data_IF_481293367685
#
_entry.id   IF_481293367685
#
_cell.length_a   1.000
_cell.length_b   1.000
_cell.length_c   1.000
_cell.angle_alpha   90.00
_cell.angle_beta   90.00
_cell.angle_gamma   90.00
#
_symmetry.space_group_name_H-M   'P 1'
#
loop_
_entity.id
_entity.type
_entity.pdbx_description
1 polymer ?
#
# COMPACT_ATOMS: atom_id res chain seq x y z
N UNK A 1 -23.53 -36.92 -19.47
CA UNK A 1 -22.24 -35.81 -19.22
C UNK A 1 -21.24 -34.71 -18.67
N UNK A 2 -20.08 -35.34 -18.41
CA UNK A 2 -19.69 -34.27 -16.86
C UNK A 2 -19.06 -33.09 -17.58
N UNK A 3 -19.68 -31.64 -17.85
CA UNK A 3 -19.50 -30.60 -18.45
C UNK A 3 -17.71 -30.75 -18.04
N UNK A 4 -16.48 -30.89 -18.75
CA UNK A 4 -15.34 -30.24 -19.18
C UNK A 4 -15.27 -28.80 -18.84
N UNK A 5 -15.67 -28.27 -17.54
CA UNK A 5 -14.91 -27.29 -17.08
C UNK A 5 -13.61 -27.33 -16.19
N UNK A 6 -12.46 -27.55 -17.26
CA UNK A 6 -11.22 -27.35 -17.07
C UNK A 6 -11.31 -25.98 -15.99
N UNK A 7 -10.94 -26.75 -14.70
CA UNK A 7 -10.30 -25.88 -13.61
C UNK A 7 -9.65 -24.56 -13.77
N UNK A 8 -9.16 -24.31 -14.93
CA UNK A 8 -7.70 -23.54 -15.74
C UNK A 8 -8.65 -22.38 -16.92
N UNK A 9 -9.82 -22.96 -17.36
CA UNK A 9 -10.42 -21.83 -18.30
C UNK A 9 -11.58 -21.21 -17.59
N UNK A 10 -11.81 -21.10 -16.34
CA UNK A 10 -12.77 -20.84 -15.20
C UNK A 10 -11.69 -19.17 -14.68
N UNK A 11 -10.20 -19.15 -15.23
CA UNK A 11 -9.28 -18.11 -14.76
C UNK A 11 -10.13 -16.78 -15.47
N UNK A 12 -10.62 -16.92 -16.47
CA UNK A 12 -10.91 -15.98 -17.59
C UNK A 12 -12.42 -15.30 -17.39
N UNK A 13 -12.70 -15.91 -16.24
CA UNK A 13 -14.15 -15.44 -16.02
C UNK A 13 -13.83 -14.44 -15.09
N UNK A 14 -12.94 -13.85 -14.54
CA UNK A 14 -12.63 -12.80 -13.67
C UNK A 14 -12.82 -11.23 -14.94
N UNK A 15 -11.81 -11.85 -16.17
CA UNK A 15 -12.17 -10.59 -17.32
C UNK A 15 -14.13 -10.42 -17.66
N UNK A 16 -14.62 -11.34 -17.43
CA UNK A 16 -16.46 -11.18 -17.61
C UNK A 16 -16.63 -10.15 -16.55
N UNK A 17 -16.53 -10.36 -15.16
CA UNK A 17 -17.00 -9.71 -14.20
C UNK A 17 -16.05 -8.61 -14.20
N UNK A 18 -14.66 -8.09 -14.20
CA UNK A 18 -14.28 -6.46 -14.82
C UNK A 18 -15.55 -6.25 -15.51
N UNK A 19 -15.51 -6.92 -16.70
CA UNK A 19 -16.74 -5.93 -17.87
C UNK A 19 -17.71 -5.29 -17.29
N UNK A 20 -18.52 -6.90 -16.54
CA UNK A 20 -19.52 -6.34 -15.80
C UNK A 20 -19.56 -5.17 -14.79
N UNK A 21 -18.93 -5.41 -14.04
CA UNK A 21 -18.97 -3.97 -13.02
C UNK A 21 -18.48 -2.77 -13.99
N UNK A 22 -17.85 -2.60 -14.71
CA UNK A 22 -17.45 -1.77 -15.76
C UNK A 22 -18.91 -1.04 -16.28
N UNK A 23 -19.65 -2.17 -16.83
CA UNK A 23 -21.22 -1.58 -17.84
C UNK A 23 -21.74 -1.17 -16.45
N UNK A 24 -22.11 -1.94 -15.26
CA UNK A 24 -22.85 -1.36 -14.05
C UNK A 24 -22.59 0.31 -13.81
N UNK A 25 -21.29 0.15 -13.95
CA UNK A 25 -20.33 1.80 -13.12
C UNK A 25 -21.11 2.59 -14.31
N UNK A 26 -21.17 2.54 -15.82
CA UNK A 26 -21.11 3.44 -16.42
C UNK A 26 -22.75 3.67 -16.45
N UNK A 27 -23.57 2.70 -16.52
CA UNK A 27 -25.01 2.50 -16.47
C UNK A 27 -25.84 3.89 -15.56
N UNK A 28 -24.77 3.29 -14.18
CA UNK A 28 -25.54 4.55 -13.25
C UNK A 28 -24.43 5.89 -13.01
N UNK A 29 -23.81 6.21 -13.98
CA UNK A 29 -23.47 7.46 -14.33
C UNK A 29 -21.91 7.50 -13.35
N UNK A 30 -21.81 6.82 -12.65
CA UNK A 30 -20.72 7.00 -11.26
C UNK A 30 -19.34 6.54 -11.77
N UNK A 31 -19.14 6.48 -13.38
CA UNK A 31 -17.19 5.55 -13.17
C UNK A 31 -16.61 6.77 -13.18
N UNK A 32 -17.01 8.18 -13.69
CA UNK A 32 -16.21 9.15 -13.42
C UNK A 32 -15.60 9.75 -12.19
N UNK A 33 -16.90 9.08 -10.87
CA UNK A 33 -16.02 9.03 -9.48
C UNK A 33 -15.00 8.10 -9.60
N UNK A 34 -15.69 7.09 -9.58
CA UNK A 34 -14.61 5.60 -8.96
C UNK A 34 -13.73 5.55 -9.98
N UNK A 35 -13.63 6.09 -10.99
CA UNK A 35 -12.48 5.58 -12.15
C UNK A 35 -11.14 5.16 -11.47
N UNK A 36 -10.88 5.64 -10.55
CA UNK A 36 -9.28 5.26 -9.72
C UNK A 36 -9.36 4.05 -9.41
N UNK A 37 -10.60 3.92 -8.41
CA UNK A 37 -10.31 2.79 -7.46
C UNK A 37 -10.86 1.47 -8.05
N UNK A 38 -11.68 1.77 -9.37
CA UNK A 38 -12.23 0.72 -10.28
C UNK A 38 -10.98 0.30 -11.73
N UNK A 39 -10.11 1.15 -11.99
CA UNK A 39 -8.76 0.85 -12.15
C UNK A 39 -7.96 0.23 -11.85
N UNK A 40 -7.83 0.44 -9.96
CA UNK A 40 -7.05 -0.61 -9.46
C UNK A 40 -7.47 -1.87 -8.67
N UNK A 41 -9.09 -1.92 -8.64
CA UNK A 41 -9.58 -3.01 -8.83
C UNK A 41 -9.31 -4.31 -9.97
N UNK A 42 -9.14 -3.73 -11.11
CA UNK A 42 -8.77 -4.04 -12.55
C UNK A 42 -7.18 -4.76 -11.86
N UNK A 43 -6.45 -3.57 -12.16
CA UNK A 43 -4.84 -4.05 -11.96
C UNK A 43 -4.36 -4.94 -10.41
N UNK A 44 -5.53 -5.47 -9.54
CA UNK A 44 -5.31 -6.09 -8.25
C UNK A 44 -5.82 -7.53 -8.91
N UNK A 45 -7.45 -7.77 -9.34
CA UNK A 45 -7.87 -8.74 -9.80
C UNK A 45 -6.77 -9.54 -10.68
N UNK A 46 -6.25 -8.66 -12.08
CA UNK A 46 -5.81 -9.38 -12.77
C UNK A 46 -4.41 -10.25 -12.32
N UNK A 47 -3.53 -9.33 -11.02
CA UNK A 47 -2.55 -9.47 -10.72
C UNK A 47 -2.78 -11.22 -9.77
N UNK A 48 -4.29 -10.96 -9.42
CA UNK A 48 -4.31 -12.05 -8.09
C UNK A 48 -4.29 -13.75 -9.33
N UNK A 49 -4.76 -13.52 -10.29
CA UNK A 49 -5.52 -14.44 -11.03
C UNK A 49 -4.20 -14.67 -11.76
N UNK A 50 -3.48 -13.89 -12.51
CA UNK A 50 -1.99 -13.99 -12.97
C UNK A 50 -0.79 -14.93 -12.10
N UNK A 51 -0.90 -15.09 -11.40
CA UNK A 51 -0.02 -15.45 -9.91
C UNK A 51 -0.73 -16.98 -10.01
N UNK A 52 -2.08 -17.12 -9.93
CA UNK A 52 -2.50 -18.68 -10.22
C UNK A 52 -2.43 -19.40 -11.65
N UNK A 53 -2.45 -18.49 -12.58
CA UNK A 53 -2.89 -19.00 -13.87
C UNK A 53 -1.54 -20.11 -14.16
N UNK A 54 -2.14 -21.11 -14.67
CA UNK A 54 -0.91 -22.24 -15.13
C UNK A 54 -0.22 -21.77 -16.57
N UNK A 55 0.92 -22.36 -16.03
CA UNK A 55 2.11 -22.07 -17.95
C UNK A 55 0.92 -22.43 -18.93
N UNK A 56 0.09 -23.08 -19.51
CA UNK A 56 -0.30 -23.03 -21.14
C UNK A 56 -0.99 -22.03 -21.15
N UNK A 57 -1.94 -21.28 -19.70
CA UNK A 57 -3.05 -20.31 -20.00
C UNK A 57 -2.08 -19.20 -19.84
N UNK A 58 -1.32 -18.89 -19.39
CA UNK A 58 -0.04 -17.50 -19.19
C UNK A 58 -0.24 -16.72 -19.99
N UNK A 59 0.35 -16.87 -21.01
CA UNK A 59 0.75 -16.19 -22.34
C UNK A 59 -0.77 -15.52 -22.67
N UNK A 60 -1.47 -16.31 -23.13
CA UNK A 60 -2.85 -15.85 -23.39
C UNK A 60 -3.87 -14.99 -22.18
N UNK A 61 -3.21 -15.05 -20.90
CA UNK A 61 -4.14 -14.25 -20.10
C UNK A 61 -3.30 -12.89 -19.81
N UNK A 62 -2.02 -13.05 -20.39
CA UNK A 62 -1.35 -11.84 -20.14
C UNK A 62 -1.88 -10.94 -21.64
N UNK A 63 -1.74 -11.51 -22.41
CA UNK A 63 -2.31 -10.56 -23.61
C UNK A 63 -3.93 -10.17 -23.54
N UNK A 64 -5.26 -10.93 -22.79
CA UNK A 64 -6.51 -10.27 -22.54
C UNK A 64 -6.59 -8.97 -21.31
N UNK A 65 -5.62 -9.39 -20.61
CA UNK A 65 -4.94 -8.32 -19.23
C UNK A 65 -4.50 -7.21 -20.22
N UNK A 66 -4.07 -7.04 -20.77
CA UNK A 66 -2.75 -6.18 -21.83
C UNK A 66 -3.98 -5.34 -22.78
N UNK A 67 -4.90 -6.34 -23.27
CA UNK A 67 -6.29 -5.45 -24.08
C UNK A 67 -6.92 -4.49 -22.95
N UNK A 68 -7.29 -5.40 -22.05
CA UNK A 68 -8.60 -4.42 -20.90
C UNK A 68 -7.95 -3.38 -20.49
N UNK A 69 -6.25 -3.68 -20.14
CA UNK A 69 -5.54 -2.44 -19.34
C UNK A 69 -5.22 -1.32 -20.25
N UNK A 70 -4.27 -1.19 -21.59
CA UNK A 70 -4.59 -0.34 -22.85
C UNK A 70 -6.37 0.17 -23.31
N UNK A 71 -7.48 -0.55 -22.65
CA UNK A 71 -8.45 -0.01 -23.08
C UNK A 71 -8.64 0.96 -22.11
N UNK A 72 -7.93 1.68 -21.13
CA UNK A 72 -8.17 2.80 -19.93
C UNK A 72 -6.74 3.13 -20.59
N UNK A 73 -7.16 4.40 -20.84
CA UNK A 73 -6.42 5.26 -21.36
C UNK A 73 -5.18 5.99 -20.57
N UNK A 74 -3.72 6.17 -21.35
CA UNK A 74 -2.24 6.42 -20.86
C UNK A 74 -2.31 8.15 -19.80
N UNK A 75 -4.06 8.70 -19.93
CA UNK A 75 -4.13 9.85 -19.47
C UNK A 75 -4.26 9.86 -18.45
N UNK A 76 -4.13 8.49 -17.79
CA UNK A 76 -4.58 7.82 -16.24
C UNK A 76 -3.34 8.27 -15.32
N UNK A 77 -2.37 8.29 -16.29
CA UNK A 77 -1.25 8.15 -15.10
C UNK A 77 -0.75 9.54 -14.77
N UNK A 78 -1.10 10.77 -15.52
CA UNK A 78 -1.22 12.71 -15.23
C UNK A 78 -2.49 12.97 -14.74
N UNK A 79 -2.86 12.46 -13.49
CA UNK A 79 -4.65 13.53 -13.30
C UNK A 79 -3.88 14.34 -12.67
N UNK A 80 -4.72 15.68 -12.54
CA UNK A 80 -4.37 16.99 -11.67
C UNK A 80 -4.47 15.86 -9.88
N UNK A 81 -4.96 15.26 -9.78
CA UNK A 81 -5.32 14.57 -8.58
C UNK A 81 -3.81 13.58 -8.40
N UNK A 82 -3.48 12.87 -9.09
CA UNK A 82 -1.80 12.54 -9.09
C UNK A 82 -0.98 12.87 -8.79
N UNK A 83 -1.05 14.31 -9.48
CA UNK A 83 -0.19 15.47 -8.99
C UNK A 83 0.12 15.97 -7.88
N UNK A 84 -1.39 16.64 -7.55
CA UNK A 84 -1.60 16.66 -6.04
C UNK A 84 -1.29 15.24 -5.32
N UNK A 85 -1.75 14.43 -5.35
CA UNK A 85 -1.30 13.17 -4.43
C UNK A 85 0.29 13.22 -4.59
N UNK A 86 0.78 12.85 -5.66
CA UNK A 86 2.27 13.07 -5.86
C UNK A 86 2.90 14.11 -4.91
N UNK A 87 2.45 15.58 -4.90
CA UNK A 87 2.83 16.38 -3.96
C UNK A 87 2.67 16.27 -2.78
N UNK A 88 1.56 15.27 -2.13
CA UNK A 88 0.94 15.56 -0.95
C UNK A 88 1.74 14.08 -0.37
N UNK A 89 2.57 13.51 -1.21
CA UNK A 89 3.22 12.39 -0.66
C UNK A 89 4.66 12.70 -0.42
N UNK A 90 4.63 14.03 -1.45
CA UNK A 90 5.87 14.40 -1.01
C UNK A 90 6.23 15.52 -0.09
N UNK A 91 5.59 16.43 0.04
CA UNK A 91 4.80 16.90 1.51
C UNK A 91 5.02 16.06 2.71
N UNK A 92 4.29 14.61 2.93
CA UNK A 92 4.14 13.92 3.93
C UNK A 92 5.71 13.23 3.61
N UNK A 93 6.52 12.67 2.95
CA UNK A 93 8.27 12.71 2.91
C UNK A 93 8.74 13.57 4.05
N UNK A 94 8.13 14.54 4.24
CA UNK A 94 8.94 15.94 4.89
C UNK A 94 10.00 16.59 4.35
N UNK A 95 11.00 17.82 4.93
CA UNK A 95 11.92 18.38 4.64
C UNK A 95 13.54 17.70 5.58
N UNK A 96 12.97 16.81 6.38
CA UNK A 96 14.35 16.62 7.13
C UNK A 96 14.28 15.16 7.98
N UNK A 97 15.35 14.63 8.05
CA UNK A 97 15.70 13.10 8.37
C UNK A 97 15.20 13.01 9.57
N UNK A 98 14.43 13.64 10.49
CA UNK A 98 13.53 13.17 11.79
C UNK A 98 12.59 12.90 11.24
N UNK A 99 11.84 13.84 10.08
CA UNK A 99 10.20 13.55 9.78
C UNK A 99 10.63 11.99 8.54
N UNK A 100 11.67 12.24 7.44
CA UNK A 100 11.90 10.75 6.64
C UNK A 100 11.68 9.46 7.89
N UNK A 101 12.33 9.93 9.47
CA UNK A 101 11.96 8.27 10.00
C UNK A 101 11.05 8.44 10.63
N UNK A 102 10.37 9.34 10.89
CA UNK A 102 8.75 9.21 10.97
C UNK A 102 8.06 9.02 10.12
N UNK A 103 8.22 8.93 9.08
CA UNK A 103 7.19 8.50 7.69
C UNK A 103 7.54 7.28 7.47
N UNK A 104 8.56 6.18 8.13
CA UNK A 104 8.42 5.10 8.32
C UNK A 104 7.87 4.38 8.60
N UNK A 105 7.19 3.36 8.10
CA UNK A 105 6.26 2.21 8.25
C UNK A 105 5.92 2.05 9.82
N UNK A 106 7.21 1.09 10.53
CA UNK A 106 7.26 0.97 11.80
C UNK A 106 6.71 2.18 12.67
N UNK A 107 7.40 3.30 12.42
CA UNK A 107 7.08 4.47 13.40
C UNK A 107 5.22 4.69 13.40
N UNK A 108 4.61 4.61 11.88
CA UNK A 108 3.37 5.44 11.56
C UNK A 108 2.49 4.27 12.47
N UNK A 109 2.98 2.81 11.92
CA UNK A 109 2.29 1.69 13.11
C UNK A 109 2.11 1.85 14.69
N UNK A 110 3.36 2.20 15.02
CA UNK A 110 3.37 2.11 16.53
C UNK A 110 2.77 3.52 17.32
N UNK A 111 2.59 4.73 16.13
CA UNK A 111 1.86 5.88 16.44
C UNK A 111 0.38 5.25 16.60
N UNK A 112 -0.06 4.35 15.80
CA UNK A 112 -1.64 4.43 15.71
C UNK A 112 -1.56 3.25 17.18
N UNK A 113 -0.94 2.52 17.00
CA UNK A 113 -1.20 1.64 18.62
C UNK A 113 -0.92 2.66 19.55
N UNK A 114 0.09 3.76 19.86
CA UNK A 114 -0.13 4.28 20.63
C UNK A 114 -1.19 5.15 21.03
N UNK A 115 -1.98 5.53 19.71
CA UNK A 115 -3.13 6.37 19.58
C UNK A 115 -4.30 5.61 20.64
N UNK A 116 -4.48 4.36 20.12
CA UNK A 116 -5.34 2.84 20.79
C UNK A 116 -5.70 3.29 22.01
N UNK A 117 -5.67 4.35 22.80
CA UNK A 117 -6.80 4.10 24.46
C UNK A 117 -7.85 3.69 24.50
N UNK A 118 -8.73 3.95 23.89
CA UNK A 118 -10.07 3.44 24.35
C UNK A 118 -10.55 2.23 23.35
N UNK A 119 -10.89 0.98 24.48
CA UNK A 119 -11.70 -0.51 24.18
C UNK A 119 -11.89 -0.42 22.42
N UNK A 120 -12.80 1.17 22.06
CA UNK A 120 -13.31 0.59 20.69
C UNK A 120 -12.29 0.98 19.64
N UNK A 121 -11.28 1.95 19.62
CA UNK A 121 -9.92 2.05 19.17
C UNK A 121 -9.00 0.75 18.84
N UNK A 122 -9.03 -0.04 20.44
CA UNK A 122 -7.92 -1.25 20.43
C UNK A 122 -8.75 -2.29 19.52
N UNK A 123 -10.09 -2.27 19.52
CA UNK A 123 -11.01 -3.41 18.45
C UNK A 123 -10.48 -2.63 17.02
N UNK A 124 -10.89 -1.57 16.91
CA UNK A 124 -10.70 -1.14 15.30
C UNK A 124 -9.09 -1.20 14.99
N UNK A 125 -8.29 -1.26 16.06
CA UNK A 125 -6.69 -1.19 15.93
C UNK A 125 -6.27 -2.09 14.52
N UNK A 126 -6.88 -3.30 14.55
CA UNK A 126 -5.77 -4.55 13.57
C UNK A 126 -6.33 -3.64 12.23
N UNK A 127 -7.87 -3.37 11.91
CA UNK A 127 -8.08 -2.40 10.97
C UNK A 127 -7.49 -1.16 9.99
N UNK A 128 -6.95 -0.19 11.63
CA UNK A 128 -6.39 0.79 11.17
C UNK A 128 -4.71 0.33 10.70
N UNK A 129 -4.58 -0.91 11.33
CA UNK A 129 -2.92 -1.07 10.92
C UNK A 129 -2.83 -1.71 9.50
N UNK A 130 -3.72 -2.56 9.04
CA UNK A 130 -4.07 -2.90 7.65
C UNK A 130 -4.26 -1.39 6.60
N UNK A 131 -4.93 -0.41 6.67
CA UNK A 131 -5.47 0.45 6.42
C UNK A 131 -4.12 1.26 6.44
N UNK A 132 -2.81 1.44 7.54
CA UNK A 132 -1.51 2.13 7.55
C UNK A 132 -1.20 1.54 6.79
N UNK A 133 -0.85 0.29 6.48
CA UNK A 133 -0.02 -0.33 5.54
C UNK A 133 -0.38 -0.66 4.28
N UNK A 134 -1.39 -0.75 3.73
CA UNK A 134 -1.71 0.14 2.45
C UNK A 134 -1.58 1.46 2.16
N UNK A 135 -2.37 2.38 2.66
CA UNK A 135 -1.86 3.23 2.57
C UNK A 135 -0.25 3.46 2.19
N UNK A 136 0.63 3.44 3.24
CA UNK A 136 2.25 3.23 2.92
C UNK A 136 2.89 2.74 1.64
N UNK A 137 1.79 1.45 1.53
CA UNK A 137 2.94 0.85 -0.08
C UNK A 137 2.53 1.43 -0.99
N UNK A 138 0.98 2.05 -1.49
CA UNK A 138 0.84 3.08 -2.60
C UNK A 138 1.33 4.32 -2.55
N UNK A 139 2.17 4.59 -1.39
CA UNK A 139 3.13 6.36 -1.17
C UNK A 139 4.03 5.88 -2.07
N UNK A 140 4.89 4.83 -1.22
CA UNK A 140 6.09 3.95 -1.78
C UNK A 140 5.98 3.75 -3.33
N UNK A 141 5.63 3.11 -3.79
CA UNK A 141 5.07 2.66 -5.22
C UNK A 141 5.19 3.99 -5.74
N UNK A 142 3.93 5.50 -5.72
CA UNK A 142 4.20 6.24 -6.17
C UNK A 142 5.23 7.00 -6.38
N UNK A 143 5.99 7.27 -4.88
CA UNK A 143 7.23 8.13 -4.74
C UNK A 143 8.41 7.10 -6.22
N UNK A 144 8.45 5.96 -5.68
CA UNK A 144 9.49 5.19 -6.68
C UNK A 144 9.19 5.35 -8.18
N UNK A 145 7.79 5.82 -8.66
CA UNK A 145 7.73 6.00 -10.05
C UNK A 145 8.51 7.06 -10.22
N UNK A 146 7.81 8.43 -9.46
CA UNK A 146 8.12 9.54 -9.14
C UNK A 146 9.51 9.86 -9.76
N UNK A 147 10.24 9.25 -8.45
CA UNK A 147 11.57 9.03 -8.71
C UNK A 147 12.71 8.64 -10.08
N UNK A 148 11.57 8.15 -10.56
CA UNK A 148 12.50 7.18 -12.07
C UNK A 148 11.95 8.26 -13.22
N UNK A 149 11.00 8.58 -13.09
CA UNK A 149 10.60 10.08 -14.21
C UNK A 149 11.18 11.54 -13.86
N UNK A 150 11.30 11.59 -12.62
CA UNK A 150 11.82 12.81 -12.40
C UNK A 150 12.75 12.72 -11.55
N UNK A 151 14.07 12.32 -11.38
CA UNK A 151 15.18 12.19 -10.85
C UNK A 151 15.75 13.16 -9.53
N UNK A 152 15.48 14.18 -10.23
CA UNK A 152 15.63 15.42 -9.42
C UNK A 152 14.87 15.92 -7.97
N UNK A 153 13.42 15.42 -8.10
CA UNK A 153 12.30 15.34 -7.00
C UNK A 153 13.08 14.08 -5.94
N UNK A 154 14.29 13.49 -5.95
CA UNK A 154 14.68 12.54 -5.27
C UNK A 154 15.51 12.76 -4.12
N UNK A 155 14.89 12.75 -2.68
CA UNK A 155 15.83 13.25 -1.49
C UNK A 155 17.43 13.20 -1.66
N UNK A 156 17.74 14.03 -1.24
CA UNK A 156 19.23 13.15 -0.76
C UNK A 156 19.64 12.24 0.64
N UNK A 157 20.83 11.41 0.29
CA UNK A 157 20.50 10.24 1.98
C UNK A 157 20.44 10.90 2.77
N UNK A 158 20.18 10.50 4.07
CA UNK A 158 19.84 10.64 4.99
C UNK A 158 20.78 11.38 5.86
N UNK A 159 21.71 10.79 5.99
CA UNK A 159 23.34 11.32 6.80
C UNK A 159 23.63 12.80 5.96
N UNK A 160 22.97 13.32 4.86
CA UNK A 160 23.53 14.70 4.32
C UNK A 160 22.01 15.81 5.38
N UNK A 161 21.41 15.35 5.87
CA UNK A 161 20.35 16.15 6.69
C UNK A 161 21.04 17.01 8.12
N UNK A 162 20.99 18.23 8.33
CA UNK A 162 21.37 19.28 9.25
C UNK A 162 21.08 18.33 10.73
N UNK A 163 19.80 17.48 10.62
CA UNK A 163 18.84 16.77 11.73
C UNK A 163 18.97 15.12 11.44
N UNK A 164 20.61 15.17 11.02
CA UNK A 164 20.39 13.37 11.01
C UNK A 164 20.71 13.02 12.19
N UNK A 165 21.19 13.77 13.03
CA UNK A 165 21.53 12.93 14.69
C UNK A 165 20.42 12.80 15.47
N UNK A 166 19.52 14.17 15.53
CA UNK A 166 18.58 13.88 16.03
C UNK A 166 16.66 12.82 15.61
N UNK A 167 17.22 12.28 14.45
CA UNK A 167 16.72 11.54 13.61
C UNK A 167 17.10 9.98 13.73
N UNK A 168 18.17 10.19 14.32
CA UNK A 168 18.61 8.78 14.89
C UNK A 168 17.93 8.45 16.10
N UNK A 169 17.69 9.23 17.19
CA UNK A 169 17.23 9.00 18.29
C UNK A 169 15.28 8.93 18.10
N UNK A 170 14.54 9.45 16.95
CA UNK A 170 13.17 8.70 16.73
C UNK A 170 12.81 7.31 16.59
N UNK A 171 14.37 6.75 16.07
CA UNK A 171 14.55 5.20 15.91
C UNK A 171 14.42 4.07 17.53
N UNK A 172 14.81 4.88 18.83
CA UNK A 172 14.78 4.64 19.95
C UNK A 172 13.03 4.98 20.73
N UNK A 173 12.43 5.94 19.72
CA UNK A 173 11.10 5.77 20.45
C UNK A 173 9.71 4.61 20.60
N UNK A 174 9.00 4.19 21.93
CA UNK A 174 8.74 3.81 21.54
C UNK A 174 7.24 3.39 20.58
N UNK A 175 7.21 3.81 19.98
CA UNK A 175 6.07 3.65 18.68
C UNK A 175 7.28 3.41 17.45
N UNK A 176 8.21 3.66 17.44
CA UNK A 176 9.13 2.84 16.19
C UNK A 176 9.22 1.38 16.48
N UNK A 177 9.96 1.17 17.90
CA UNK A 177 10.22 -0.07 18.46
C UNK A 177 8.95 -0.90 18.22
N UNK A 178 7.59 -0.65 18.40
CA UNK A 178 6.40 -1.29 18.66
C UNK A 178 6.49 -1.43 16.94
N UNK A 179 6.30 -0.76 16.36
CA UNK A 179 5.84 -1.29 14.91
C UNK A 179 6.99 -2.11 13.70
N UNK A 180 7.77 -1.83 14.56
CA UNK A 180 9.17 -3.00 13.93
C UNK A 180 8.58 -4.38 14.50
N UNK A 181 8.66 -4.02 15.74
CA UNK A 181 8.48 -5.71 16.62
C UNK A 181 7.17 -6.32 15.90
N UNK A 182 6.43 -5.58 15.46
CA UNK A 182 5.02 -6.01 14.54
C UNK A 182 5.45 -6.92 13.44
N UNK A 183 6.11 -5.59 12.42
CA UNK A 183 6.33 -5.62 10.81
C UNK A 183 7.16 -6.99 11.28
N UNK A 184 7.90 -7.65 12.20
CA UNK A 184 8.86 -8.45 12.09
C UNK A 184 8.14 -9.68 12.37
N UNK A 185 6.78 -9.89 13.23
CA UNK A 185 6.16 -10.80 14.00
C UNK A 185 4.49 -10.29 14.16
N UNK A 186 4.36 -9.99 13.26
CA UNK A 186 2.82 -9.56 12.91
C UNK A 186 1.72 -10.72 13.47
N UNK A 187 1.88 -11.90 13.68
CA UNK A 187 0.52 -12.60 14.48
C UNK A 187 1.31 -12.79 16.09
N UNK A 188 2.31 -13.01 15.89
CA UNK A 188 2.77 -13.22 17.52
C UNK A 188 3.02 -12.04 18.52
N UNK A 189 2.90 -10.83 17.44
CA UNK A 189 3.29 -9.37 18.30
C UNK A 189 2.43 -9.21 19.32
N UNK A 190 0.97 -9.21 19.18
CA UNK A 190 -0.52 -9.01 20.48
C UNK A 190 0.33 -9.56 21.47
N UNK A 191 0.83 -10.89 21.43
CA UNK A 191 1.60 -11.17 22.55
C UNK A 191 3.18 -10.60 23.53
N UNK A 192 3.58 -9.93 22.49
CA UNK A 192 4.80 -9.21 23.05
C UNK A 192 4.59 -7.90 23.30
N UNK A 193 3.98 -7.54 22.74
CA UNK A 193 3.27 -5.95 23.43
C UNK A 193 3.93 -5.19 24.55
N UNK A 194 2.89 -6.13 25.68
CA UNK A 194 3.63 -6.26 27.47
C UNK A 194 5.13 -6.18 27.28
N UNK A 195 6.00 -6.93 27.27
CA UNK A 195 6.84 -7.39 27.05
C UNK A 195 7.81 -6.09 26.15
N UNK A 196 7.73 -5.71 25.28
CA UNK A 196 7.95 -4.47 24.47
C UNK A 196 7.86 -3.46 25.40
N UNK A 197 6.39 -2.83 26.07
CA UNK A 197 6.43 -1.86 26.68
C UNK A 197 7.40 -1.85 28.00
N UNK A 198 7.32 -2.63 28.64
CA UNK A 198 7.83 -2.98 30.05
C UNK A 198 9.77 -2.69 29.69
N UNK A 199 9.80 -3.36 28.79
CA UNK A 199 11.61 -3.23 28.58
C UNK A 199 12.02 -1.98 27.63
N UNK A 200 11.01 -1.06 27.28
CA UNK A 200 11.33 0.53 26.86
C UNK A 200 11.42 0.78 28.20
N UNK A 201 10.47 0.77 28.94
CA UNK A 201 10.48 1.87 30.42
C UNK A 201 11.22 1.61 31.13
N UNK A 202 12.30 0.14 31.14
CA UNK A 202 13.40 0.00 32.11
C UNK A 202 14.64 0.49 30.96
N UNK A 203 14.18 1.32 30.01
CA UNK A 203 15.47 1.35 29.00
C UNK A 203 16.44 0.15 28.66
N UNK A 204 16.00 -0.39 28.44
CA UNK A 204 16.36 -2.02 28.15
C UNK A 204 16.33 -2.49 26.30
N UNK A 205 15.98 -1.70 25.51
CA UNK A 205 15.83 -1.43 24.40
C UNK A 205 17.21 -0.96 23.65
#
# INVERSE_FOLDING_TARGET
MRSSYSCNEGIFDIFVVIKQVEQFLLAYHIMDELKNEFSLFVCECINFHLRRCSKGFKERFIQQSQEIINGYDDSYFTDPKTEAMAEHILKLQGKGATQRIKNHLAYKLGQEMLKAKSPLKVLNLPFTLIQTIQAHRFESKVLKILYKSHPQLKPPALEHYADYKEALKVKEYLSYCLGEAMLKNPLTFVFKITFIYRDYKRKRL
#
